data_IF_778455061504
#
_entry.id   IF_778455061504
#
_cell.length_a   1.000
_cell.length_b   1.000
_cell.length_c   1.000
_cell.angle_alpha   90.00
_cell.angle_beta   90.00
_cell.angle_gamma   90.00
#
_symmetry.space_group_name_H-M   'P 1'
#
loop_
_entity.id
_entity.type
_entity.pdbx_description
1 polymer ?
#
# COMPACT_ATOMS: atom_id res chain seq x y z
N UNK A 1 -23.37 0.33 0.49
CA UNK A 1 -24.47 0.42 1.95
C UNK A 1 -24.43 1.77 2.37
N UNK A 2 -25.84 2.45 2.47
CA UNK A 2 -25.06 4.16 3.03
C UNK A 2 -25.73 4.62 4.31
N UNK A 3 -24.67 5.49 4.86
CA UNK A 3 -24.61 5.73 6.23
C UNK A 3 -24.96 6.90 6.33
N UNK A 4 -25.96 7.32 7.12
CA UNK A 4 -26.01 8.82 7.56
C UNK A 4 -25.47 9.01 8.65
N UNK A 5 -24.54 10.04 8.35
CA UNK A 5 -24.13 11.09 9.02
C UNK A 5 -23.30 10.63 10.33
N UNK A 6 -23.61 9.80 10.98
CA UNK A 6 -23.26 9.16 12.82
C UNK A 6 -23.50 8.38 12.63
N UNK A 7 -23.91 7.26 12.01
CA UNK A 7 -24.39 5.59 12.89
C UNK A 7 -23.20 4.66 11.76
N UNK A 8 -21.90 3.80 12.82
CA UNK A 8 -21.46 3.06 12.49
C UNK A 8 -21.49 1.48 11.77
N UNK A 9 -21.55 1.20 10.91
CA UNK A 9 -22.05 0.41 10.21
C UNK A 9 -22.11 -0.42 11.32
N UNK A 10 -22.95 -1.65 11.09
CA UNK A 10 -23.55 -2.96 11.89
C UNK A 10 -21.58 -3.98 12.14
N UNK A 11 -21.44 -4.10 10.64
CA UNK A 11 -19.93 -4.67 10.49
C UNK A 11 -19.47 -4.04 11.36
N UNK A 12 -18.76 -2.97 11.36
CA UNK A 12 -17.41 -1.83 11.67
C UNK A 12 -17.97 -1.40 13.59
N UNK A 13 -19.54 -2.05 13.76
CA UNK A 13 -19.31 -1.91 15.07
C UNK A 13 -19.31 -3.16 16.12
N UNK A 14 -18.90 -4.26 15.53
CA UNK A 14 -18.33 -5.68 16.31
C UNK A 14 -17.37 -6.24 15.24
N UNK A 15 -15.94 -4.99 14.66
CA UNK A 15 -14.60 -5.18 14.44
C UNK A 15 -14.05 -5.34 14.94
N UNK A 16 -13.29 -6.41 15.45
CA UNK A 16 -12.70 -6.72 16.25
C UNK A 16 -11.25 -6.54 15.82
N UNK A 17 -10.62 -5.77 14.59
CA UNK A 17 -9.65 -6.71 13.38
C UNK A 17 -8.59 -6.80 14.30
N UNK A 18 -7.60 -8.10 13.73
CA UNK A 18 -6.15 -8.37 14.32
C UNK A 18 -5.94 -6.93 14.69
N UNK A 19 -5.33 -6.86 15.61
CA UNK A 19 -4.40 -5.75 16.65
C UNK A 19 -3.23 -5.34 15.80
N UNK A 20 -2.86 -4.62 15.44
CA UNK A 20 -1.71 -4.50 14.29
C UNK A 20 -0.36 -4.74 15.54
N UNK A 21 -0.64 -4.94 16.65
CA UNK A 21 0.02 -5.34 18.18
C UNK A 21 -0.69 -6.86 19.01
N UNK A 22 -1.16 -7.59 17.32
CA UNK A 22 -1.40 -8.97 18.35
C UNK A 22 -0.38 -9.77 18.88
N UNK A 23 -0.40 -9.70 19.81
CA UNK A 23 0.42 -10.82 21.07
C UNK A 23 0.67 -11.81 20.63
N UNK A 24 0.02 -12.34 20.22
CA UNK A 24 0.36 -13.95 18.93
C UNK A 24 1.05 -14.18 18.09
N UNK A 25 1.64 -13.10 17.27
CA UNK A 25 2.94 -12.93 16.46
C UNK A 25 3.84 -12.54 16.64
N UNK A 26 5.21 -13.45 16.50
CA UNK A 26 6.45 -13.65 17.29
C UNK A 26 7.09 -12.09 16.12
N UNK A 27 8.46 -11.62 16.24
CA UNK A 27 8.85 -10.58 15.88
C UNK A 27 8.82 -10.50 14.10
N UNK A 28 8.94 -11.84 14.00
CA UNK A 28 9.10 -12.00 12.32
C UNK A 28 7.67 -11.83 11.90
N UNK A 29 6.74 -12.36 12.50
CA UNK A 29 4.97 -12.11 12.09
C UNK A 29 4.89 -10.66 11.94
N UNK A 30 5.22 -9.85 12.87
CA UNK A 30 5.06 -8.31 12.97
C UNK A 30 5.72 -7.72 11.85
N UNK A 31 6.83 -7.97 11.82
CA UNK A 31 7.24 -7.59 10.51
C UNK A 31 6.82 -7.70 8.99
N UNK A 32 6.70 -9.20 8.75
CA UNK A 32 5.92 -9.24 7.45
C UNK A 32 4.26 -8.76 7.50
N UNK A 33 3.44 -8.41 8.18
CA UNK A 33 2.44 -7.65 8.49
C UNK A 33 2.43 -6.43 7.83
N UNK A 34 3.65 -5.77 8.59
CA UNK A 34 4.24 -4.05 8.84
C UNK A 34 4.63 -4.34 7.31
N UNK A 35 5.66 -5.61 6.48
CA UNK A 35 5.40 -5.21 4.85
C UNK A 35 4.99 -5.38 3.91
N UNK A 36 3.68 -6.00 4.11
CA UNK A 36 2.30 -5.81 3.36
C UNK A 36 1.41 -4.33 3.51
N UNK A 37 1.90 -3.73 4.65
CA UNK A 37 0.91 -2.48 4.97
C UNK A 37 2.40 -1.75 4.15
N UNK A 38 3.05 -1.66 4.00
CA UNK A 38 4.30 -0.67 3.07
C UNK A 38 4.31 -1.18 1.52
N UNK A 39 3.81 -2.70 1.06
CA UNK A 39 3.90 -2.87 -0.24
C UNK A 39 2.50 -1.79 -0.67
N UNK A 40 0.98 -1.86 0.43
CA UNK A 40 -0.13 -1.47 0.02
C UNK A 40 0.12 0.17 -0.37
N UNK A 41 0.73 0.74 0.77
CA UNK A 41 1.03 1.96 0.32
C UNK A 41 2.05 2.27 -1.05
N UNK A 42 3.04 1.33 -1.30
CA UNK A 42 3.91 1.77 -2.63
C UNK A 42 2.90 1.15 -3.84
N UNK A 43 2.01 0.80 -3.74
CA UNK A 43 0.79 0.45 -5.09
C UNK A 43 -0.15 1.50 -4.93
N UNK A 44 -0.58 2.03 -3.78
CA UNK A 44 -1.06 3.48 -3.71
C UNK A 44 -0.19 4.47 -4.53
N UNK A 45 0.69 4.59 -3.87
CA UNK A 45 1.72 5.86 -4.34
C UNK A 45 2.03 5.65 -6.09
N UNK A 46 2.17 4.61 -6.67
CA UNK A 46 2.33 4.40 -7.40
C UNK A 46 0.81 4.73 -8.85
N UNK A 47 -0.25 4.16 -8.18
CA UNK A 47 -1.38 4.64 -8.36
C UNK A 47 -2.04 6.18 -8.60
N UNK A 48 -1.63 6.69 -8.02
CA UNK A 48 -1.55 8.22 -7.40
C UNK A 48 -0.20 8.88 -8.94
N UNK A 49 0.96 8.65 -8.74
CA UNK A 49 2.07 8.69 -9.78
C UNK A 49 1.01 9.15 -11.70
N UNK A 50 0.76 7.32 -11.72
CA UNK A 50 -0.13 7.26 -12.89
C UNK A 50 -1.37 8.11 -13.03
N UNK A 51 -2.29 8.36 -11.82
CA UNK A 51 -3.17 8.85 -12.58
C UNK A 51 -2.72 10.62 -12.72
N UNK A 52 -1.50 11.13 -12.07
CA UNK A 52 -1.30 12.30 -12.22
C UNK A 52 -0.65 12.45 -13.53
N UNK A 53 -0.22 11.57 -13.86
CA UNK A 53 0.71 11.68 -15.49
C UNK A 53 -0.37 12.01 -16.50
N UNK A 54 -1.43 11.07 -16.19
CA UNK A 54 -2.95 10.86 -17.40
C UNK A 54 -3.78 12.04 -17.29
N UNK A 55 -3.22 13.12 -16.55
CA UNK A 55 -4.01 14.15 -15.82
C UNK A 55 -3.14 15.42 -16.56
N UNK A 56 -1.58 15.09 -16.84
CA UNK A 56 -1.17 16.17 -17.41
C UNK A 56 -1.70 16.10 -18.59
N UNK A 57 -1.66 18.08 -18.77
CA UNK A 57 -2.14 19.07 -19.90
C UNK A 57 -0.60 18.31 -20.82
N UNK A 58 -0.66 18.82 -22.61
CA UNK A 58 0.12 18.75 -23.32
C UNK A 58 1.13 19.46 -23.25
N UNK A 59 1.58 20.80 -22.64
CA UNK A 59 2.19 21.28 -22.57
C UNK A 59 3.43 20.70 -21.36
N UNK A 60 3.06 20.20 -20.70
CA UNK A 60 3.49 19.32 -19.55
C UNK A 60 5.32 19.31 -20.24
N UNK A 61 6.43 19.74 -19.59
CA UNK A 61 7.57 19.36 -19.24
C UNK A 61 7.95 17.98 -19.80
N UNK A 62 8.56 17.60 -20.75
CA UNK A 62 8.56 16.13 -21.07
C UNK A 62 9.66 15.53 -20.06
N UNK A 63 10.48 15.92 -19.76
CA UNK A 63 11.85 15.47 -19.00
C UNK A 63 10.53 15.09 -17.23
N UNK A 64 9.67 15.95 -17.09
CA UNK A 64 9.10 15.61 -15.86
C UNK A 64 8.00 14.85 -16.17
N UNK A 65 7.60 14.20 -17.46
CA UNK A 65 6.66 13.38 -17.66
C UNK A 65 7.84 12.03 -17.35
N UNK A 66 8.65 12.03 -18.31
CA UNK A 66 9.56 11.10 -18.35
C UNK A 66 9.89 10.55 -16.67
N UNK A 67 10.73 11.55 -15.66
CA UNK A 67 11.21 11.70 -14.48
C UNK A 67 9.52 10.31 -13.77
N UNK A 68 8.25 10.71 -13.85
CA UNK A 68 7.12 10.53 -13.22
C UNK A 68 7.06 8.84 -13.42
N UNK A 69 7.21 8.58 -14.96
CA UNK A 69 7.61 7.55 -14.99
C UNK A 69 8.40 6.21 -14.55
N UNK A 70 9.55 6.82 -14.77
CA UNK A 70 10.30 6.24 -13.55
C UNK A 70 10.32 6.10 -12.26
N UNK A 71 9.71 7.37 -11.86
CA UNK A 71 9.63 7.23 -10.58
C UNK A 71 7.99 6.17 -10.59
N UNK A 72 7.24 6.02 -11.14
CA UNK A 72 6.09 4.75 -11.08
C UNK A 72 7.31 3.37 -11.22
N UNK A 73 7.92 2.96 -11.95
CA UNK A 73 8.77 1.70 -12.80
C UNK A 73 9.49 1.78 -10.96
N UNK A 74 10.47 2.22 -10.67
CA UNK A 74 10.99 2.09 -9.26
C UNK A 74 10.03 2.04 -7.95
N UNK A 75 8.61 2.44 -8.25
CA UNK A 75 7.57 1.76 -7.10
C UNK A 75 7.08 0.63 -7.39
N UNK A 76 6.61 0.63 -8.40
CA UNK A 76 6.78 -1.00 -8.40
C UNK A 76 8.01 -2.22 -8.27
N UNK A 77 9.30 -1.59 -8.71
CA UNK A 77 9.90 -2.72 -8.31
C UNK A 77 10.26 -2.58 -6.57
N UNK A 78 10.24 -1.89 -5.80
CA UNK A 78 10.28 -1.73 -4.66
C UNK A 78 9.05 -2.26 -4.01
N UNK A 79 7.69 -2.28 -4.48
CA UNK A 79 6.66 -3.05 -4.17
C UNK A 79 7.23 -4.82 -4.12
N UNK A 80 7.25 -5.58 -5.73
CA UNK A 80 7.88 -6.55 -5.46
C UNK A 80 9.07 -7.28 -4.46
N UNK A 81 9.83 -6.38 -4.33
CA UNK A 81 10.84 -6.46 -3.61
C UNK A 81 10.37 -6.80 -1.60
N UNK A 82 9.49 -5.81 -1.44
CA UNK A 82 9.50 -5.93 -0.29
C UNK A 82 8.17 -6.89 0.13
N UNK A 83 7.44 -7.21 -1.16
CA UNK A 83 6.60 -8.72 -1.36
C UNK A 83 7.49 -9.84 -1.22
N UNK A 84 8.06 -9.92 -1.37
CA UNK A 84 9.41 -11.23 -1.66
C UNK A 84 9.86 -10.83 -0.41
N UNK A 85 10.40 -10.05 0.24
CA UNK A 85 10.36 -9.63 1.93
C UNK A 85 9.59 -10.27 2.89
N UNK A 86 8.38 -10.08 2.25
CA UNK A 86 7.29 -10.60 3.35
C UNK A 86 7.31 -11.78 3.50
N UNK A 87 7.13 -12.51 2.31
CA UNK A 87 7.03 -14.26 2.17
C UNK A 87 8.35 -15.06 2.65
N UNK A 88 9.37 -14.48 2.60
CA UNK A 88 10.63 -14.96 3.54
C UNK A 88 10.63 -14.71 5.20
N UNK A 89 10.44 -13.83 5.46
CA UNK A 89 9.68 -13.30 7.17
C UNK A 89 8.46 -14.76 7.42
N UNK A 90 7.78 -14.31 6.90
CA UNK A 90 6.31 -15.65 7.07
C UNK A 90 7.18 -16.96 6.90
N UNK A 91 7.80 -17.12 5.46
CA UNK A 91 8.80 -18.57 5.88
C UNK A 91 9.80 -19.19 6.95
N UNK A 92 10.26 -17.78 7.82
CA UNK A 92 11.03 -17.80 8.76
C UNK A 92 9.99 -18.42 10.59
N UNK A 93 8.75 -18.48 10.08
CA UNK A 93 7.67 -19.11 11.63
C UNK A 93 7.79 -20.14 11.03
#
# INVERSE_FOLDING_TARGET
>A
MPIDGTDTCRFCATYDGPPITDSRLTGAGRAARQLDRVSNLVELARADVEATVRNLDGDAPLLTVADLYAAAAHLRRAGELIDQAAELLEAAQ
#
